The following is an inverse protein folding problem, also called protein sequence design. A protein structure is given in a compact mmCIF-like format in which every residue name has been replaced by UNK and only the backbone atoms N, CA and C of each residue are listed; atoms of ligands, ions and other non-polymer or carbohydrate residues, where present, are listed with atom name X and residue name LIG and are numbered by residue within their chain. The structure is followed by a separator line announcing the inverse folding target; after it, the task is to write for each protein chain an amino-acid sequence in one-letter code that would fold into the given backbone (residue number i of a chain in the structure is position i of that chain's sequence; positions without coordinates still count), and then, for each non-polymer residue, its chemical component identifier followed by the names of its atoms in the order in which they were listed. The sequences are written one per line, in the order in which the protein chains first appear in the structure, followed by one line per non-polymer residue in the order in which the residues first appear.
data_IF_569918117511
#
_entry.id   IF_569918117511
#
_cell.length_a   1.000
_cell.length_b   1.000
_cell.length_c   1.000
_cell.angle_alpha   90.00
_cell.angle_beta   90.00
_cell.angle_gamma   90.00
#
_symmetry.space_group_name_H-M   'P 1'
#
loop_
_entity.id
_entity.type
_entity.pdbx_description
1 polymer ?
#
# COMPACT_ATOMS: atom_id res chain seq x y z
N UNK A 1 10.04 2.02 5.59
CA UNK A 1 9.89 1.33 4.01
C UNK A 1 11.40 1.19 3.34
N UNK A 2 11.65 0.00 3.27
CA UNK A 2 13.29 -0.10 2.42
C UNK A 2 13.23 -0.24 0.64
N UNK A 3 12.02 -0.47 0.15
CA UNK A 3 12.01 -0.30 -1.14
C UNK A 3 11.91 0.77 -1.59
N UNK A 4 12.81 0.30 -2.88
CA UNK A 4 13.66 1.46 -3.52
C UNK A 4 12.00 2.14 -4.38
N UNK A 5 11.37 1.14 -4.77
CA UNK A 5 10.16 1.36 -5.65
C UNK A 5 8.73 0.64 -5.27
N UNK A 6 7.85 1.17 -5.14
CA UNK A 6 6.56 0.67 -4.69
C UNK A 6 6.59 -0.45 -5.64
N UNK A 7 5.51 -2.23 -4.25
CA UNK A 7 5.94 -3.19 -5.23
C UNK A 7 4.49 -3.51 -5.86
N UNK A 8 3.44 -2.13 -5.80
CA UNK A 8 2.06 -2.73 -6.19
C UNK A 8 1.95 -2.04 -7.86
N UNK A 9 0.97 -3.47 -8.29
CA UNK A 9 0.70 -3.09 -9.84
C UNK A 9 -0.45 -2.46 -10.07
N UNK A 10 -0.35 -1.94 -11.04
CA UNK A 10 -1.48 -1.40 -11.44
C UNK A 10 -2.36 -2.28 -12.28
N UNK A 11 -3.37 -2.30 -12.06
CA UNK A 11 -4.32 -3.89 -12.67
C UNK A 11 -4.08 -2.70 -14.31
N UNK A 12 -3.82 -3.42 -15.56
CA UNK A 12 -4.26 -2.84 -16.80
C UNK A 12 -5.10 -2.29 -17.50
N UNK A 13 -6.19 -3.49 -17.16
CA UNK A 13 -7.62 -2.61 -17.62
C UNK A 13 -8.19 -1.44 -17.13
N UNK A 14 -7.65 -1.10 -15.99
CA UNK A 14 -8.22 -0.48 -14.43
C UNK A 14 -7.22 1.09 -14.81
N UNK A 15 -6.09 0.64 -15.16
CA UNK A 15 -5.40 2.02 -15.76
C UNK A 15 -5.59 2.41 -17.41
N UNK A 16 -5.60 1.79 -17.90
CA UNK A 16 -6.36 1.93 -19.34
C UNK A 16 -7.56 3.23 -19.02
N UNK A 17 -8.49 2.74 -18.40
CA UNK A 17 -9.65 3.51 -17.99
C UNK A 17 -9.69 4.36 -17.13
N UNK A 18 -8.45 4.90 -16.41
CA UNK A 18 -7.82 5.77 -15.94
C UNK A 18 -8.79 5.67 -13.90
N UNK A 19 -9.00 4.28 -13.81
CA UNK A 19 -9.59 3.97 -12.77
C UNK A 19 -8.78 4.15 -11.30
N UNK A 20 -9.15 5.02 -10.64
CA UNK A 20 -8.12 5.17 -9.13
C UNK A 20 -9.07 4.65 -8.57
N UNK A 21 -8.46 4.64 -7.15
CA UNK A 21 -9.15 4.05 -5.52
C UNK A 21 -7.91 4.15 -4.52
N UNK A 22 -8.13 4.10 -3.45
CA UNK A 22 -7.64 3.75 -2.04
C UNK A 22 -7.93 2.61 -1.78
N UNK A 23 -6.44 2.07 -1.09
CA UNK A 23 -6.61 0.77 -0.11
C UNK A 23 -5.96 1.06 0.75
N UNK A 24 -6.80 0.69 2.59
CA UNK A 24 -6.12 0.79 3.16
C UNK A 24 -5.87 -0.80 4.10
N UNK A 25 -4.44 -1.05 4.10
CA UNK A 25 -4.00 -2.50 4.54
C UNK A 25 -4.15 -2.38 6.04
N UNK A 26 -3.95 -3.29 6.83
CA UNK A 26 -3.65 -3.28 8.03
C UNK A 26 -2.48 -4.68 7.59
N UNK A 27 -1.24 -4.37 7.85
CA UNK A 27 0.00 -5.27 7.26
C UNK A 27 0.59 -5.17 9.17
N UNK A 28 1.23 -6.70 9.03
CA UNK A 28 1.87 -7.17 10.36
C UNK A 28 3.51 -6.98 9.86
N UNK A 29 4.06 -6.45 10.24
CA UNK A 29 5.62 -6.40 10.30
C UNK A 29 6.35 -7.41 11.42
N UNK A 30 7.18 -8.25 10.58
CA UNK A 30 7.88 -9.19 11.74
C UNK A 30 8.95 -8.20 11.91
N UNK A 31 9.63 -8.62 12.91
CA UNK A 31 11.18 -8.04 13.85
C UNK A 31 12.27 -7.82 13.04
N UNK A 32 11.75 -9.14 11.66
CA UNK A 32 13.19 -9.11 10.33
C UNK A 32 12.86 -7.63 9.40
N UNK A 33 11.64 -7.09 9.96
CA UNK A 33 11.05 -5.95 8.47
C UNK A 33 10.25 -6.50 7.85
N UNK A 34 9.75 -8.00 7.71
CA UNK A 34 9.24 -8.79 6.44
C UNK A 34 7.46 -8.49 6.81
N UNK A 35 6.77 -8.13 5.86
CA UNK A 35 5.37 -7.96 5.91
C UNK A 35 5.15 -9.42 6.24
N UNK A 36 3.96 -10.12 7.12
CA UNK A 36 3.37 -11.55 7.62
C UNK A 36 2.47 -11.66 6.19
N UNK A 37 2.46 -12.37 5.19
CA UNK A 37 1.36 -12.28 4.29
C UNK A 37 -0.06 -12.50 5.01
N UNK A 38 -0.09 -13.50 5.88
CA UNK A 38 -0.62 -14.74 6.33
C UNK A 38 -1.75 -13.54 7.61
N UNK A 39 -1.34 -12.13 7.40
CA UNK A 39 -1.50 -11.43 8.89
C UNK A 39 -2.52 -10.35 7.71
N UNK A 40 -2.48 -10.17 6.68
CA UNK A 40 -2.50 -9.22 5.65
C UNK A 40 -3.82 -8.89 5.80
N UNK A 41 -4.72 -7.61 6.31
CA UNK A 41 -6.17 -7.72 5.77
C UNK A 41 -6.46 -6.38 5.40
N UNK A 42 -7.60 -5.91 4.20
CA UNK A 42 -8.27 -4.88 3.96
C UNK A 42 -9.14 -4.45 5.15
N UNK A 43 -8.54 -3.30 4.78
CA UNK A 43 -9.13 -2.59 6.49
C UNK A 43 -10.20 -1.67 5.33
N UNK A 44 -9.84 -1.12 4.62
CA UNK A 44 -10.88 0.34 3.56
C UNK A 44 -10.57 -0.47 2.50
N UNK A 45 -11.68 -1.05 1.52
CA UNK A 45 -11.30 -1.36 0.21
C UNK A 45 -11.62 -0.25 -0.65
N UNK A 46 -10.93 -0.34 -2.16
CA UNK A 46 -11.32 1.09 -3.22
C UNK A 46 -12.63 0.73 -3.82
N UNK A 47 -13.14 -0.61 -3.72
CA UNK A 47 -14.64 -0.34 -4.51
C UNK A 47 -14.71 -1.33 -5.67
N UNK A 48 -13.04 -1.58 -5.76
CA UNK A 48 -11.92 -2.25 -7.18
C UNK A 48 -11.86 -3.89 -6.40
N UNK A 49 -12.37 -5.09 -7.35
CA UNK A 49 -11.66 -6.06 -6.30
C UNK A 49 -10.31 -6.12 -6.79
N UNK A 50 -9.98 -5.09 -8.04
CA UNK A 50 -8.46 -5.99 -8.52
C UNK A 50 -7.70 -4.92 -7.72
N UNK A 51 -7.65 -3.83 -7.39
CA UNK A 51 -7.37 -2.80 -6.88
C UNK A 51 -7.07 -3.23 -5.17
N UNK A 52 -7.79 -4.64 -4.94
CA UNK A 52 -7.77 -4.57 -3.33
C UNK A 52 -6.49 -5.44 -3.68
N UNK A 53 -6.88 -6.61 -4.50
CA UNK A 53 -6.06 -7.71 -4.67
C UNK A 53 -4.66 -7.48 -4.71
N UNK A 54 -4.35 -6.11 -5.51
CA UNK A 54 -3.03 -5.57 -5.79
C UNK A 54 -2.55 -5.21 -4.75
N UNK A 55 -3.28 -4.37 -4.23
CA UNK A 55 -2.37 -4.15 -3.22
C UNK A 55 -2.06 -5.12 -1.89
N UNK A 56 -2.89 -6.07 -1.39
CA UNK A 56 -2.92 -7.37 -0.77
C UNK A 56 -1.51 -8.10 -1.13
N UNK A 57 -1.22 -8.23 -2.46
CA UNK A 57 -0.32 -9.06 -2.92
C UNK A 57 1.07 -8.16 -3.18
N UNK A 58 0.77 -7.01 -3.68
CA UNK A 58 1.99 -5.71 -3.64
C UNK A 58 2.98 -6.11 -1.71
N UNK A 59 1.82 -6.00 -1.14
CA UNK A 59 2.19 -5.35 0.49
C UNK A 59 3.08 -6.62 0.85
N UNK A 60 3.13 -7.52 0.33
CA UNK A 60 4.06 -8.61 0.75
C UNK A 60 5.13 -8.60 -0.01
N UNK A 61 5.45 -7.43 -0.80
CA UNK A 61 7.37 -7.34 -1.27
C UNK A 61 7.78 -6.25 -0.58
N UNK A 62 6.94 -6.11 0.22
CA UNK A 62 7.46 -4.56 1.45
C UNK A 62 8.81 -4.89 2.14
N UNK A 63 9.13 -3.94 2.69
CA UNK A 63 10.49 -4.40 3.43
C UNK A 63 10.48 -3.21 4.23
N UNK A 64 10.64 -2.90 5.26
CA UNK A 64 10.57 -1.92 6.45
C UNK A 64 12.05 -2.38 7.45
N UNK A 65 12.24 -1.38 7.90
CA UNK A 65 13.46 -0.65 9.33
C UNK A 65 12.39 -1.76 9.97
N UNK A 66 12.63 -2.73 11.00
CA UNK A 66 12.51 -3.11 12.08
C UNK A 66 12.30 -2.55 13.22
N UNK A 67 10.59 -2.62 13.46
CA UNK A 67 10.31 -1.37 15.20
C UNK A 67 11.52 -2.01 16.62
N UNK A 68 11.78 -1.03 17.17
CA UNK A 68 12.52 -1.44 18.09
C UNK A 68 11.71 -0.82 19.80
N UNK A 69 11.85 -1.64 20.24
CA UNK A 69 11.64 -1.59 21.79
C UNK A 69 12.94 -1.32 22.56
N UNK A 70 12.89 -0.86 23.67
CA UNK A 70 14.41 -1.10 24.36
C UNK A 70 15.70 -1.38 23.81
N UNK A 71 16.08 -1.31 22.35
CA UNK A 71 16.81 -1.64 21.59
C UNK A 71 16.95 -2.58 20.88
N UNK A 72 15.43 -3.45 21.15
CA UNK A 72 15.69 -4.64 20.59
C UNK A 72 14.35 -4.66 19.19
N UNK A 73 14.38 -5.25 18.31
CA UNK A 73 13.34 -5.62 17.57
C UNK A 73 12.22 -5.80 18.05
N UNK A 74 11.11 -5.53 17.66
CA UNK A 74 9.85 -5.90 17.67
C UNK A 74 8.94 -6.26 16.74
N UNK A 75 7.39 -7.37 16.28
CA UNK A 75 6.87 -7.29 15.78
C UNK A 75 5.60 -6.38 15.82
N UNK A 76 5.50 -5.85 14.86
CA UNK A 76 4.32 -4.49 14.96
C UNK A 76 2.93 -4.31 13.62
N UNK A 77 1.90 -4.28 13.95
CA UNK A 77 0.88 -3.81 13.28
C UNK A 77 0.37 -2.67 13.01
N UNK A 78 0.27 -2.05 11.57
CA UNK A 78 0.58 -0.72 10.69
C UNK A 78 -0.78 -0.93 10.02
N UNK A 79 -1.31 0.39 9.86
CA UNK A 79 -2.21 0.64 8.63
C UNK A 79 -1.44 1.26 7.41
N UNK A 80 -1.58 0.69 6.39
CA UNK A 80 -1.24 1.26 4.91
C UNK A 80 -1.98 1.81 3.92
N UNK A 81 -1.88 2.94 3.38
CA UNK A 81 -2.69 3.08 2.65
C UNK A 81 -1.92 2.82 1.48
N UNK A 82 -2.79 2.07 0.69
CA UNK A 82 -1.70 2.27 -1.26
C UNK A 82 -3.09 3.23 -2.28
N UNK A 83 -2.62 4.03 -2.70
CA UNK A 83 -2.89 4.77 -3.36
C UNK A 83 -2.88 4.42 -4.83
N UNK A 84 -3.56 4.41 -5.38
CA UNK A 84 -3.60 4.20 -6.99
C UNK A 84 -4.10 5.17 -7.96
N UNK A 85 -3.04 6.10 -8.41
CA UNK A 85 -3.59 7.35 -9.13
C UNK A 85 -2.97 7.51 -11.05
N UNK A 86 -3.65 8.06 -11.68
CA UNK A 86 -2.93 7.89 -13.01
C UNK A 86 -2.78 9.02 -13.17
N UNK A 87 -1.92 9.27 -13.70
CA UNK A 87 -1.38 10.67 -13.72
C UNK A 87 -2.09 11.62 -14.57
N UNK A 88 -3.25 11.01 -15.71
CA UNK A 88 -4.25 11.53 -16.13
C UNK A 88 -5.27 11.72 -15.30
N UNK A 89 -5.58 11.33 -14.76
CA UNK A 89 -6.75 11.46 -13.72
C UNK A 89 -7.57 12.61 -13.26
N UNK A 90 -8.50 13.05 -13.01
CA UNK A 90 -8.75 13.82 -11.93
C UNK A 90 -8.48 13.39 -10.32
N UNK A 91 -7.72 14.28 -9.68
CA UNK A 91 -7.71 14.10 -8.17
C UNK A 91 -8.62 13.27 -8.02
N UNK A 92 -8.93 12.34 -6.64
CA UNK A 92 -10.30 12.35 -5.87
C UNK A 92 -9.77 12.87 -4.80
N UNK A 93 -11.58 12.97 -4.25
CA UNK A 93 -11.85 13.89 -3.38
C UNK A 93 -11.00 13.86 -1.86
N UNK A 94 -10.23 15.03 -1.52
CA UNK A 94 -9.38 14.91 -0.21
C UNK A 94 -8.16 14.29 -0.65
N UNK A 95 -7.72 14.41 -2.09
CA UNK A 95 -6.10 14.40 -2.23
C UNK A 95 -5.31 15.74 -2.26
N UNK A 96 -4.47 15.27 -1.88
CA UNK A 96 -3.82 16.93 -1.69
C UNK A 96 -2.97 16.92 -2.97
N UNK A 97 -3.44 18.15 -3.65
CA UNK A 97 -2.90 18.18 -5.05
C UNK A 97 -1.56 19.30 -5.19
N UNK A 98 -0.22 18.49 -4.85
CA UNK A 98 1.01 19.32 -5.22
C UNK A 98 1.03 19.84 -6.67
N UNK A 99 1.32 21.30 -6.31
CA UNK A 99 1.40 21.36 -7.68
C UNK A 99 2.77 21.74 -8.38
N UNK A 100 2.64 21.06 -9.69
CA UNK A 100 4.37 21.20 -10.06
C UNK A 100 4.25 22.26 -11.04
N UNK A 101 5.97 22.68 -11.29
CA UNK A 101 5.92 23.65 -11.79
C UNK A 101 6.62 23.38 -13.01
#
# INVERSE_FOLDING_TARGET
MLNSEPPFRYPAPLYAQKVQGNVTLRIFIERDGRVRPESTRVMESSGYPSLDSSAVTGSQELRFTPARAKGEPIAVSIRFPVFFRHPEANPLPGDTVLRRR
#
